data_IF_770360827000
#
_entry.id   IF_770360827000
#
_cell.length_a   1.000
_cell.length_b   1.000
_cell.length_c   1.000
_cell.angle_alpha   90.00
_cell.angle_beta   90.00
_cell.angle_gamma   90.00
#
_symmetry.space_group_name_H-M   'P 1'
#
loop_
_entity.id
_entity.type
_entity.pdbx_description
1 polymer ?
#
# COMPACT_ATOMS: atom_id res chain seq x y z
N UNK A 1 -47.35 -26.42 -4.41
CA UNK A 1 -46.12 -25.64 -4.57
C UNK A 1 -44.86 -26.05 -3.81
N UNK A 2 -44.11 -26.74 -3.92
CA UNK A 2 -43.11 -26.88 -3.50
C UNK A 2 -41.86 -25.83 -3.09
N UNK A 3 -41.73 -25.26 -2.42
CA UNK A 3 -40.82 -24.31 -1.75
C UNK A 3 -39.55 -24.81 -1.55
N UNK A 4 -38.67 -24.63 -3.02
CA UNK A 4 -37.22 -25.12 -2.78
C UNK A 4 -36.59 -23.88 -2.34
N UNK A 5 -36.29 -23.79 -1.18
CA UNK A 5 -35.44 -23.17 -0.30
C UNK A 5 -34.22 -23.51 -0.11
N UNK A 6 -33.22 -23.05 -1.90
CA UNK A 6 -32.11 -23.48 -1.82
C UNK A 6 -30.78 -23.21 -0.60
N UNK A 7 -30.66 -24.23 0.34
CA UNK A 7 -29.07 -23.76 1.00
C UNK A 7 -28.25 -23.41 0.13
N UNK A 8 -27.79 -22.07 -0.34
CA UNK A 8 -26.25 -22.02 -0.62
C UNK A 8 -25.44 -22.36 1.02
N UNK A 9 -25.47 -23.44 0.81
CA UNK A 9 -23.96 -23.70 1.77
C UNK A 9 -22.61 -22.73 1.25
N UNK A 10 -22.28 -21.84 1.72
CA UNK A 10 -21.29 -21.06 1.48
C UNK A 10 -20.05 -21.74 2.39
N UNK A 11 -19.43 -22.26 1.46
CA UNK A 11 -18.04 -23.40 1.76
C UNK A 11 -17.43 -21.96 1.85
N UNK A 12 -16.99 -22.18 3.34
CA UNK A 12 -15.66 -21.10 3.68
C UNK A 12 -14.93 -22.19 3.15
N UNK A 13 -14.06 -22.24 2.55
CA UNK A 13 -12.79 -22.44 2.30
C UNK A 13 -11.90 -21.61 2.59
N UNK A 14 -11.37 -21.95 3.70
CA UNK A 14 -10.76 -21.72 4.33
C UNK A 14 -9.35 -21.84 4.06
N UNK A 15 -8.82 -20.89 3.22
CA UNK A 15 -7.23 -21.18 2.64
C UNK A 15 -6.37 -20.86 3.73
N UNK A 16 -5.98 -21.82 4.10
CA UNK A 16 -4.91 -22.10 5.28
C UNK A 16 -3.71 -21.89 4.11
N UNK A 17 -3.30 -20.36 3.56
CA UNK A 17 -2.29 -20.06 3.48
C UNK A 17 -0.59 -20.61 3.84
N UNK A 18 -0.77 -21.95 3.65
CA UNK A 18 0.80 -22.68 3.65
C UNK A 18 1.93 -21.28 3.71
N UNK A 19 2.29 -20.52 4.60
CA UNK A 19 3.15 -19.86 4.63
C UNK A 19 4.42 -20.62 3.78
N UNK A 20 4.49 -20.23 2.54
CA UNK A 20 5.91 -20.40 1.97
C UNK A 20 6.88 -19.05 2.14
N UNK A 21 7.54 -19.39 3.09
CA UNK A 21 8.64 -17.98 3.92
C UNK A 21 9.19 -18.15 2.18
N UNK A 22 8.99 -17.92 1.72
CA UNK A 22 10.58 -16.93 0.49
C UNK A 22 11.31 -16.88 1.33
N UNK A 23 12.79 -17.05 0.82
CA UNK A 23 13.46 -16.46 1.42
C UNK A 23 14.05 -15.55 1.03
N UNK A 24 14.28 -14.61 2.17
CA UNK A 24 14.26 -12.99 1.79
C UNK A 24 15.55 -12.80 1.56
N UNK A 25 15.98 -12.25 0.00
CA UNK A 25 17.08 -11.83 -0.55
C UNK A 25 17.20 -10.52 0.46
N UNK A 26 18.26 -10.76 1.18
CA UNK A 26 18.58 -8.95 2.20
C UNK A 26 18.52 -8.06 1.90
N UNK A 27 17.68 -7.43 1.08
CA UNK A 27 17.37 -6.00 0.91
C UNK A 27 16.60 -5.98 2.33
N UNK A 28 16.97 -4.97 3.09
CA UNK A 28 16.49 -3.94 3.96
C UNK A 28 15.60 -3.37 3.33
N UNK A 29 14.45 -3.85 3.51
CA UNK A 29 12.98 -3.31 3.35
C UNK A 29 12.78 -2.90 4.41
N UNK A 30 12.59 -1.27 4.85
CA UNK A 30 12.14 -0.50 5.99
C UNK A 30 11.10 -1.77 6.21
N UNK A 31 10.45 -1.83 7.37
CA UNK A 31 9.13 -2.43 7.79
C UNK A 31 8.15 -1.81 7.47
N UNK A 32 6.76 -2.35 6.95
CA UNK A 32 6.01 -1.53 6.51
C UNK A 32 5.11 -0.64 7.63
N UNK A 33 5.41 0.41 7.53
CA UNK A 33 4.76 1.51 8.77
C UNK A 33 3.02 1.04 8.92
N UNK A 34 3.17 0.76 9.81
CA UNK A 34 1.67 0.22 10.27
C UNK A 34 0.70 1.57 10.83
N UNK A 35 0.44 2.69 9.56
CA UNK A 35 -0.47 3.78 9.82
C UNK A 35 -1.67 3.83 10.81
N UNK A 36 -2.22 2.26 11.34
CA UNK A 36 -3.42 2.30 12.11
C UNK A 36 -2.80 3.29 13.47
N UNK A 37 -2.06 2.15 13.67
CA UNK A 37 -1.46 2.84 14.78
C UNK A 37 -0.92 4.36 14.98
N UNK A 38 0.10 4.37 14.02
CA UNK A 38 0.55 5.91 13.89
C UNK A 38 0.04 7.22 13.74
N UNK A 39 -1.23 7.04 12.84
CA UNK A 39 -2.01 7.79 12.74
C UNK A 39 -3.61 7.38 13.58
N UNK A 40 -3.46 6.96 14.94
CA UNK A 40 -4.89 6.36 15.17
C UNK A 40 -6.11 6.12 14.87
N UNK A 41 -5.55 6.00 13.44
CA UNK A 41 -7.02 5.54 12.86
C UNK A 41 -8.11 4.54 13.38
N UNK A 42 -8.85 4.75 12.86
CA UNK A 42 -10.48 4.24 13.41
C UNK A 42 -10.90 3.07 12.46
N UNK A 43 -11.82 1.71 13.16
CA UNK A 43 -11.82 1.06 12.26
C UNK A 43 -12.08 1.04 10.47
N UNK A 44 -13.07 2.26 10.23
CA UNK A 44 -13.36 3.03 9.25
C UNK A 44 -12.13 3.40 8.20
N UNK A 45 -11.32 4.02 8.76
CA UNK A 45 -10.62 4.92 8.17
C UNK A 45 -9.38 3.51 7.76
N UNK A 46 -9.34 2.72 8.81
CA UNK A 46 -8.36 2.01 8.47
C UNK A 46 -8.48 0.61 7.24
N UNK A 47 -10.02 0.49 7.51
CA UNK A 47 -10.31 -0.27 6.37
C UNK A 47 -10.62 0.21 4.91
N UNK A 48 -10.52 1.28 4.54
CA UNK A 48 -10.66 2.69 3.56
C UNK A 48 -9.17 2.29 3.23
N UNK A 49 -8.27 2.54 4.11
CA UNK A 49 -6.80 2.51 3.74
C UNK A 49 -6.11 1.62 3.37
N UNK A 50 -6.84 0.00 3.76
CA UNK A 50 -6.38 -1.16 3.18
C UNK A 50 -6.95 -1.25 1.63
N UNK A 51 -7.93 -0.83 1.70
CA UNK A 51 -8.70 -1.45 0.61
C UNK A 51 -7.85 -0.36 -0.92
N UNK A 52 -7.87 0.81 -0.15
CA UNK A 52 -6.98 1.63 -1.65
C UNK A 52 -5.64 1.47 -1.53
N UNK A 53 -5.05 0.84 -0.07
CA UNK A 53 -3.34 0.29 -0.70
C UNK A 53 -3.22 -1.05 -1.72
N UNK A 54 -4.39 -1.96 -1.89
CA UNK A 54 -4.25 -3.48 -2.21
C UNK A 54 -4.49 -2.60 -3.43
N UNK A 55 -5.21 -1.79 -3.83
CA UNK A 55 -5.75 -1.68 -5.43
C UNK A 55 -5.06 -0.84 -5.87
N UNK A 56 -4.55 0.46 -5.30
CA UNK A 56 -2.87 0.78 -5.94
C UNK A 56 -1.89 -0.21 -6.26
N UNK A 57 -1.40 -0.92 -5.35
CA UNK A 57 -0.70 -1.57 -5.30
C UNK A 57 -0.87 -2.73 -6.86
N UNK A 58 -1.57 -2.91 -6.90
CA UNK A 58 -2.75 -4.04 -7.95
C UNK A 58 -1.84 -3.43 -9.16
N UNK A 59 -2.70 -2.15 -9.34
CA UNK A 59 -2.59 -0.86 -10.64
C UNK A 59 -1.28 -0.84 -10.69
N UNK A 60 -0.31 -0.43 -9.82
CA UNK A 60 1.14 -0.36 -10.08
C UNK A 60 1.62 -1.46 -10.48
N UNK A 61 1.26 -2.72 -10.12
CA UNK A 61 1.97 -3.83 -10.62
C UNK A 61 1.77 -3.67 -12.06
N UNK A 62 0.53 -3.82 -12.64
CA UNK A 62 -0.30 -3.87 -13.86
C UNK A 62 0.77 -2.95 -14.47
N UNK A 63 0.61 -1.75 -14.08
CA UNK A 63 1.76 -0.56 -15.47
C UNK A 63 3.05 -1.02 -15.09
N UNK A 64 3.87 -1.18 -14.10
CA UNK A 64 5.37 -1.88 -14.24
C UNK A 64 5.17 -3.21 -15.17
N UNK A 65 4.40 -3.93 -15.19
CA UNK A 65 4.20 -5.15 -15.84
C UNK A 65 4.27 -4.96 -17.73
N UNK A 66 3.57 -3.87 -17.78
CA UNK A 66 2.81 -3.24 -19.29
C UNK A 66 4.27 -3.45 -20.00
N UNK A 67 4.11 -4.54 -21.21
CA UNK A 67 5.46 -4.24 -22.12
C UNK A 67 4.78 -3.61 -23.39
N UNK A 68 3.87 -2.82 -23.39
CA UNK A 68 3.79 -1.66 -24.25
C UNK A 68 3.57 0.00 -24.18
N UNK A 69 4.21 0.34 -22.80
CA UNK A 69 4.57 1.46 -22.14
C UNK A 69 6.12 1.34 -22.09
N UNK A 70 6.47 2.91 -22.55
CA UNK A 70 7.48 3.30 -22.49
C UNK A 70 8.24 3.17 -20.92
N UNK A 71 9.37 3.68 -20.84
CA UNK A 71 9.88 4.07 -19.34
C UNK A 71 9.23 5.47 -19.00
N UNK A 72 9.56 6.26 -19.95
CA UNK A 72 8.71 7.62 -19.52
C UNK A 72 6.81 7.83 -19.23
N UNK A 73 6.77 7.16 -19.83
CA UNK A 73 5.23 6.71 -19.60
C UNK A 73 4.72 6.11 -18.51
N UNK A 74 5.67 5.07 -18.03
CA UNK A 74 5.15 4.40 -16.66
C UNK A 74 5.56 5.84 -15.74
N UNK A 75 6.59 6.21 -15.81
CA UNK A 75 6.79 6.87 -15.09
C UNK A 75 5.74 7.99 -14.88
N UNK A 76 5.13 8.86 -15.69
CA UNK A 76 4.17 9.92 -15.61
C UNK A 76 3.22 9.49 -15.19
N UNK A 77 2.27 7.83 -15.52
CA UNK A 77 1.49 7.02 -14.82
C UNK A 77 1.91 6.88 -13.40
N UNK A 78 2.87 6.35 -12.88
CA UNK A 78 3.03 6.14 -11.44
C UNK A 78 2.88 7.86 -11.19
N UNK A 79 3.40 8.95 -11.91
CA UNK A 79 3.26 10.42 -10.88
C UNK A 79 1.94 9.96 -10.86
N UNK A 80 1.20 10.03 -11.66
CA UNK A 80 -0.07 10.54 -11.73
C UNK A 80 -1.18 10.06 -10.14
N UNK A 81 -0.77 8.01 -10.24
CA UNK A 81 -1.32 7.64 -9.26
C UNK A 81 -1.00 7.85 -7.87
N UNK A 82 0.31 8.44 -7.82
CA UNK A 82 0.95 8.89 -6.48
C UNK A 82 -0.13 10.14 -6.20
N UNK A 83 -0.31 11.22 -6.97
CA UNK A 83 -1.00 12.16 -6.44
C UNK A 83 -2.33 12.32 -6.44
N UNK A 84 -2.77 10.79 -7.24
CA UNK A 84 -4.51 10.61 -6.97
C UNK A 84 -4.11 9.93 -5.18
N UNK A 85 -3.52 9.04 -5.68
CA UNK A 85 -3.54 8.65 -3.90
C UNK A 85 -3.33 9.72 -2.72
N UNK A 86 -2.19 10.82 -2.96
CA UNK A 86 -2.25 11.70 -2.14
C UNK A 86 -3.56 12.73 -1.32
N UNK A 87 -4.34 12.45 -2.41
CA UNK A 87 -5.76 13.60 -2.53
C UNK A 87 -6.93 11.96 -1.44
N UNK A 88 -6.66 10.92 -2.33
CA UNK A 88 -7.42 9.99 -1.48
C UNK A 88 -7.20 10.33 0.07
N UNK A 89 -5.76 9.80 0.34
CA UNK A 89 -5.54 10.16 2.18
C UNK A 89 -6.27 11.17 2.39
N UNK A 90 -5.92 12.46 1.70
CA UNK A 90 -6.49 13.32 2.40
C UNK A 90 -8.36 13.61 2.53
N UNK A 91 -9.01 12.38 1.72
CA UNK A 91 -10.28 12.26 1.57
C UNK A 91 -10.52 11.76 2.90
N UNK A 92 -10.06 10.57 3.63
CA UNK A 92 -10.09 9.56 4.25
C UNK A 92 -9.56 9.99 5.31
N UNK A 93 -8.50 10.81 5.84
CA UNK A 93 -7.71 11.32 6.97
C UNK A 93 -8.32 12.59 7.53
N UNK A 94 -8.48 12.73 8.37
CA UNK A 94 -8.39 13.86 9.35
C UNK A 94 -7.95 15.07 9.07
N UNK A 95 -7.34 16.58 9.01
CA UNK A 95 -6.96 17.23 8.98
C UNK A 95 -5.67 16.90 9.75
N UNK A 96 -5.83 16.47 11.25
CA UNK A 96 -4.92 16.50 12.14
C UNK A 96 -3.28 15.43 11.37
N UNK A 97 -4.67 13.63 11.37
CA UNK A 97 -3.88 12.71 10.49
C UNK A 97 -2.95 13.02 9.42
N UNK A 98 -3.76 14.00 8.56
CA UNK A 98 -2.98 14.04 7.29
C UNK A 98 -1.41 14.79 7.17
N UNK A 99 -1.39 15.57 8.69
CA UNK A 99 -0.39 16.42 8.63
C UNK A 99 0.94 15.63 9.64
N UNK A 100 0.04 14.74 10.28
CA UNK A 100 0.97 13.64 10.63
C UNK A 100 1.70 12.70 9.94
N UNK A 101 0.66 12.16 8.75
CA UNK A 101 1.27 11.40 7.86
C UNK A 101 2.24 11.82 6.78
N UNK A 102 1.97 13.21 6.45
CA UNK A 102 3.21 14.11 5.67
C UNK A 102 3.94 13.89 6.48
N UNK A 103 4.20 14.53 7.49
CA UNK A 103 5.22 14.41 8.95
C UNK A 103 6.17 13.12 8.47
N UNK A 104 5.64 11.82 8.46
CA UNK A 104 6.08 10.58 8.41
C UNK A 104 6.53 10.61 7.19
N UNK A 105 5.75 11.04 6.19
CA UNK A 105 6.27 10.09 4.63
C UNK A 105 7.82 11.53 4.55
N UNK A 106 7.55 12.35 4.85
CA UNK A 106 8.99 13.48 5.11
C UNK A 106 10.28 13.01 5.38
N UNK A 107 9.89 12.37 6.92
CA UNK A 107 11.35 11.59 7.66
C UNK A 107 11.56 10.43 7.00
N UNK A 108 10.30 9.55 6.30
CA UNK A 108 11.34 8.09 5.60
C UNK A 108 11.56 8.72 4.51
N UNK A 109 11.79 9.48 3.41
CA UNK A 109 12.49 9.99 2.66
C UNK A 109 13.98 10.71 2.79
N UNK A 110 13.75 11.45 4.12
CA UNK A 110 15.06 12.16 4.63
C UNK A 110 15.92 10.50 4.87
N UNK A 111 15.27 9.50 5.69
CA UNK A 111 16.19 8.69 6.17
C UNK A 111 16.46 7.45 4.86
N UNK A 112 15.63 7.28 4.23
CA UNK A 112 16.78 6.83 2.49
C UNK A 112 17.29 7.92 1.45
N UNK A 113 17.50 9.03 2.05
CA UNK A 113 18.38 9.96 1.15
C UNK A 113 19.55 9.77 2.43
N UNK A 114 19.53 9.54 3.37
CA UNK A 114 20.82 8.87 4.03
C UNK A 114 21.61 7.75 3.86
N UNK A 115 20.65 6.90 3.65
CA UNK A 115 21.45 5.58 3.78
C UNK A 115 22.01 5.34 2.15
N UNK A 116 21.24 6.45 1.32
CA UNK A 116 22.06 6.26 -0.23
C UNK A 116 23.10 7.23 -0.22
N UNK A 117 23.56 8.07 0.52
CA UNK A 117 24.75 8.10 0.88
C UNK A 117 25.70 7.79 1.82
N UNK A 118 26.60 6.74 1.46
CA UNK A 118 27.56 6.15 2.29
C UNK A 118 28.61 6.84 3.28
N UNK A 119 29.10 6.30 3.97
CA UNK A 119 29.88 6.67 4.87
C UNK A 119 30.91 7.55 4.14
N UNK A 120 31.34 9.41 4.33
CA UNK A 120 31.96 9.39 3.67
C UNK A 120 33.47 9.01 4.56
N UNK A 121 34.04 8.53 3.54
CA UNK A 121 35.71 8.44 3.79
C UNK A 121 36.30 9.73 3.94
N UNK A 122 36.76 10.04 5.29
CA UNK A 122 37.86 11.17 5.14
C UNK A 122 39.34 10.46 5.10
#
# INVERSE_FOLDING_TARGET
>A
MKNNRGYLLLSFIAFISLGISQPRMGMNQPDPVDWVKKLDLNEKQATQMKQFNERLMAELKELREDPNMDFREKRYEMSDKMQERDKLIKGILTEKQYKQYQNEIKSQQKERGRSRRGPRQN
#
